data_IF_918265686765
#
_entry.id   IF_918265686765
#
_cell.length_a   1.000
_cell.length_b   1.000
_cell.length_c   1.000
_cell.angle_alpha   90.00
_cell.angle_beta   90.00
_cell.angle_gamma   90.00
#
_symmetry.space_group_name_H-M   'P 1'
#
loop_
_entity.id
_entity.type
_entity.pdbx_description
1 polymer ?
#
# COMPACT_ATOMS: atom_id res chain seq x y z
N UNK A 1 0.59 -14.95 -4.59
CA UNK A 1 -0.05 -14.69 -6.11
C UNK A 1 0.64 -16.22 -6.85
N UNK A 2 1.25 -17.13 -5.91
CA UNK A 2 1.63 -18.62 -6.46
C UNK A 2 -0.05 -19.38 -6.57
N UNK A 3 -0.65 -19.36 -5.84
CA UNK A 3 -2.08 -19.96 -5.85
C UNK A 3 -3.19 -19.70 -6.10
N UNK A 4 -2.90 -18.27 -6.70
CA UNK A 4 -3.58 -17.83 -8.42
C UNK A 4 -3.02 -18.44 -9.54
N UNK A 5 -1.55 -18.37 -9.50
CA UNK A 5 -1.04 -18.24 -11.09
C UNK A 5 -1.05 -19.87 -11.16
N UNK A 6 -1.28 -20.98 -10.82
CA UNK A 6 -1.44 -22.16 -10.90
C UNK A 6 -3.11 -22.68 -11.09
N UNK A 7 -3.74 -21.17 -10.79
CA UNK A 7 -5.74 -21.64 -10.71
C UNK A 7 -6.05 -21.94 -12.07
N UNK A 8 -6.07 -22.54 -12.91
CA UNK A 8 -6.67 -22.89 -14.17
C UNK A 8 -7.91 -21.38 -14.62
N UNK A 9 -8.58 -21.13 -13.80
CA UNK A 9 -9.39 -20.15 -13.80
C UNK A 9 -9.09 -18.78 -13.74
N UNK A 10 -7.74 -19.07 -13.46
CA UNK A 10 -7.16 -17.57 -13.14
C UNK A 10 -6.31 -17.24 -14.36
N UNK A 11 -6.40 -15.43 -14.72
CA UNK A 11 -6.18 -15.01 -15.95
C UNK A 11 -5.04 -13.62 -15.31
N UNK A 12 -4.17 -13.25 -15.74
CA UNK A 12 -3.42 -12.24 -15.20
C UNK A 12 -4.41 -11.03 -16.19
N UNK A 13 -4.23 -9.39 -15.62
CA UNK A 13 -4.68 -8.37 -15.76
C UNK A 13 -4.33 -7.29 -15.57
N UNK A 14 -4.09 -6.14 -15.86
CA UNK A 14 -4.09 -4.62 -15.41
C UNK A 14 -4.61 -4.11 -13.66
N UNK A 15 -5.87 -4.48 -13.57
CA UNK A 15 -6.44 -4.75 -12.21
C UNK A 15 -5.82 -5.49 -11.49
N UNK A 16 -5.34 -6.61 -11.66
CA UNK A 16 -4.52 -7.56 -10.48
C UNK A 16 -3.41 -6.78 -10.52
N UNK A 17 -2.71 -6.53 -11.61
CA UNK A 17 -1.01 -6.02 -11.49
C UNK A 17 -1.24 -4.83 -10.85
N UNK A 18 -2.04 -3.73 -10.54
CA UNK A 18 -2.50 -2.92 -9.97
C UNK A 18 -2.75 -3.08 -8.02
N UNK A 19 -3.31 -4.11 -8.08
CA UNK A 19 -3.55 -4.73 -6.73
C UNK A 19 -2.56 -5.23 -6.35
N UNK A 20 -1.34 -5.84 -6.77
CA UNK A 20 -0.12 -6.37 -6.40
C UNK A 20 1.04 -5.03 -6.29
N UNK A 21 1.25 -3.94 -7.06
CA UNK A 21 1.90 -3.31 -6.53
C UNK A 21 1.13 -2.42 -5.26
N UNK A 22 0.13 -1.94 -5.52
CA UNK A 22 -0.31 -1.19 -4.87
C UNK A 22 -0.04 -2.34 -2.96
N UNK A 23 -0.49 -3.25 -3.19
CA UNK A 23 -0.55 -3.90 -1.84
C UNK A 23 0.80 -4.17 -1.45
N UNK A 24 1.64 -3.92 -2.29
CA UNK A 24 3.23 -4.01 -2.07
C UNK A 24 3.48 -2.48 -1.17
N UNK A 25 3.29 -2.07 -2.31
CA UNK A 25 3.53 -0.47 -1.63
C UNK A 25 3.39 0.10 -0.35
N UNK A 26 1.77 -0.33 0.18
CA UNK A 26 1.33 -0.19 1.11
C UNK A 26 1.87 -0.46 2.39
N UNK A 27 1.80 -1.95 2.34
CA UNK A 27 2.83 -2.79 3.46
C UNK A 27 3.92 -2.94 3.45
N UNK A 28 4.75 -2.26 2.65
CA UNK A 28 6.31 -1.81 2.80
C UNK A 28 6.37 -0.88 3.19
N UNK A 29 5.78 0.48 3.63
CA UNK A 29 5.17 1.57 4.35
C UNK A 29 6.37 1.48 5.87
N UNK A 30 7.02 1.82 5.81
CA UNK A 30 8.68 1.68 6.84
C UNK A 30 9.41 0.80 6.91
N UNK A 31 9.62 -0.08 5.92
CA UNK A 31 10.58 -0.69 5.94
C UNK A 31 12.01 0.15 5.67
N UNK A 32 12.82 -0.54 6.37
CA UNK A 32 14.06 -0.03 6.18
C UNK A 32 15.24 -1.32 5.86
N UNK A 33 16.29 -0.80 5.18
CA UNK A 33 16.61 0.76 4.81
C UNK A 33 15.84 0.01 2.51
N UNK A 34 14.63 1.80 2.57
CA UNK A 34 14.17 1.97 1.71
C UNK A 34 14.49 0.96 0.35
N UNK A 35 16.46 1.45 0.01
CA UNK A 35 16.80 0.80 -1.06
C UNK A 35 16.45 -0.50 -1.48
N UNK A 36 16.16 -1.32 -0.34
CA UNK A 36 16.06 -3.11 -0.92
C UNK A 36 14.55 -3.18 -1.62
N UNK A 37 13.71 -2.19 -1.10
CA UNK A 37 11.80 -2.22 -1.91
C UNK A 37 12.16 -2.93 -3.09
N UNK A 38 12.67 -2.31 -4.17
CA UNK A 38 12.73 -2.68 -5.63
C UNK A 38 13.24 -3.87 -5.83
N UNK A 39 14.08 -4.14 -5.03
CA UNK A 39 15.51 -5.41 -4.96
C UNK A 39 14.28 -7.16 -4.84
N UNK A 40 13.72 -6.27 -3.53
CA UNK A 40 12.28 -7.52 -3.03
C UNK A 40 11.20 -7.66 -4.29
N UNK A 41 10.42 -6.71 -4.08
CA UNK A 41 9.25 -6.62 -5.23
C UNK A 41 9.41 -7.61 -6.48
N UNK A 42 10.58 -7.48 -7.21
CA UNK A 42 11.31 -7.76 -8.43
C UNK A 42 11.49 -9.16 -8.04
N UNK A 43 12.14 -9.82 -7.08
CA UNK A 43 12.31 -11.09 -6.93
C UNK A 43 10.80 -11.99 -6.21
N UNK A 44 9.70 -10.91 -5.70
CA UNK A 44 8.53 -11.73 -5.39
C UNK A 44 7.59 -11.90 -6.78
N UNK A 45 7.96 -10.72 -7.72
CA UNK A 45 7.14 -11.44 -9.17
C UNK A 45 8.02 -12.18 -9.79
N UNK A 46 9.57 -12.38 -9.60
CA UNK A 46 10.44 -13.45 -10.77
C UNK A 46 9.54 -14.56 -9.50
N UNK A 47 9.64 -14.83 -8.17
CA UNK A 47 9.12 -16.27 -7.66
C UNK A 47 7.80 -16.59 -8.02
N UNK A 48 7.04 -16.53 -8.88
CA UNK A 48 6.04 -16.53 -9.72
C UNK A 48 5.61 -16.43 -11.30
N UNK A 49 7.09 -16.44 -11.54
CA UNK A 49 7.35 -16.12 -13.28
C UNK A 49 6.26 -14.74 -13.76
N UNK A 50 6.28 -14.06 -12.74
CA UNK A 50 6.20 -12.34 -13.64
C UNK A 50 7.60 -11.72 -13.35
N UNK A 51 7.43 -10.44 -13.60
CA UNK A 51 8.32 -9.57 -14.16
C UNK A 51 7.63 -8.10 -13.02
N UNK A 52 8.79 -7.17 -12.63
CA UNK A 52 8.37 -6.37 -11.63
C UNK A 52 8.31 -5.17 -12.76
N UNK A 53 8.55 -4.81 -13.52
CA UNK A 53 8.53 -3.98 -14.55
C UNK A 53 7.32 -4.21 -15.43
N UNK A 54 6.60 -5.46 -15.54
CA UNK A 54 5.26 -5.30 -16.43
C UNK A 54 3.93 -5.06 -15.13
N UNK A 55 4.40 -5.13 -14.30
CA UNK A 55 3.49 -5.16 -12.86
C UNK A 55 3.63 -3.39 -12.72
N UNK A 56 4.55 -2.94 -12.90
CA UNK A 56 4.30 -1.62 -12.79
C UNK A 56 3.80 -0.24 -13.91
N UNK A 57 4.57 -1.04 -15.12
CA UNK A 57 3.87 -0.29 -16.48
C UNK A 57 2.24 -0.71 -15.99
N UNK A 58 1.92 -1.83 -16.46
CA UNK A 58 0.33 -1.94 -16.47
C UNK A 58 -0.77 -1.47 -15.41
N UNK A 59 -0.20 -1.28 -14.09
CA UNK A 59 -0.75 -0.55 -13.31
C UNK A 59 -0.57 1.39 -12.89
N UNK A 60 0.26 1.74 -13.89
CA UNK A 60 0.46 3.27 -14.38
C UNK A 60 -0.54 3.13 -15.31
N UNK A 61 -0.56 2.33 -16.53
CA UNK A 61 -1.31 2.59 -17.58
C UNK A 61 -2.75 2.24 -17.47
N UNK A 62 -3.07 1.96 -16.58
CA UNK A 62 -4.39 2.01 -16.07
C UNK A 62 -5.24 3.08 -15.17
N UNK A 63 -4.07 3.24 -14.25
CA UNK A 63 -4.20 4.48 -13.91
C UNK A 63 -4.32 5.73 -14.27
N UNK A 64 -3.49 5.99 -15.42
CA UNK A 64 -3.48 7.12 -16.24
C UNK A 64 -4.81 7.47 -17.04
N UNK A 65 -5.19 6.00 -17.64
CA UNK A 65 -6.47 5.95 -18.30
C UNK A 65 -7.85 6.12 -17.57
N UNK A 66 -7.74 6.04 -16.53
CA UNK A 66 -8.64 6.44 -14.90
C UNK A 66 -8.69 7.88 -14.75
N UNK A 67 -7.18 8.72 -15.13
CA UNK A 67 -7.76 10.04 -15.11
C UNK A 67 -8.62 11.20 -15.25
N UNK A 68 -9.27 11.76 -15.13
CA UNK A 68 -9.95 12.43 -15.28
C UNK A 68 -11.47 12.13 -15.73
N UNK A 69 -12.10 10.53 -15.36
CA UNK A 69 -13.21 10.28 -15.73
C UNK A 69 -13.52 10.42 -14.45
N UNK A 70 -15.09 10.76 -13.84
CA UNK A 70 -16.03 11.01 -13.58
C UNK A 70 -16.50 9.85 -12.61
N UNK A 71 -16.83 9.33 -11.60
CA UNK A 71 -17.39 8.41 -10.62
C UNK A 71 -18.70 7.51 -11.37
N UNK A 72 -19.80 8.67 -11.99
CA UNK A 72 -20.77 8.56 -12.61
C UNK A 72 -20.29 8.42 -13.73
N UNK A 73 -19.87 8.72 -14.76
CA UNK A 73 -19.68 8.18 -15.96
C UNK A 73 -18.47 6.68 -15.99
N UNK A 74 -18.01 6.72 -15.15
CA UNK A 74 -17.16 5.12 -14.65
C UNK A 74 -18.41 4.17 -14.41
N UNK A 75 -19.03 4.02 -13.55
CA UNK A 75 -20.17 3.45 -13.80
C UNK A 75 -21.24 3.01 -14.50
N UNK A 76 -21.09 3.87 -15.43
CA UNK A 76 -22.36 4.25 -16.37
C UNK A 76 -21.54 3.30 -17.93
N UNK A 77 -20.40 3.55 -18.08
CA UNK A 77 -19.55 2.95 -18.69
C UNK A 77 -19.54 1.29 -18.46
N UNK A 78 -19.23 1.14 -16.93
CA UNK A 78 -19.05 -0.17 -16.76
C UNK A 78 -20.49 -0.79 -16.40
N UNK A 79 -20.90 -0.60 -16.56
CA UNK A 79 -22.64 -1.47 -16.17
C UNK A 79 -22.46 -1.71 -18.19
N UNK A 80 -22.13 -0.83 -19.16
CA UNK A 80 -22.14 -1.42 -20.45
C UNK A 80 -21.21 -1.80 -20.81
N UNK A 81 -19.98 -2.87 -20.19
CA UNK A 81 -18.89 -3.01 -20.49
C UNK A 81 -18.94 -4.05 -21.32
N UNK A 82 -19.87 -5.11 -21.35
CA UNK A 82 -19.73 -6.05 -22.32
C UNK A 82 -20.74 -5.68 -23.70
N UNK A 83 -21.61 -4.73 -23.75
CA UNK A 83 -21.88 -4.33 -24.93
C UNK A 83 -20.62 -4.10 -26.28
N UNK A 84 -20.81 -4.18 -27.43
CA UNK A 84 -19.78 -3.89 -28.46
C UNK A 84 -19.57 -2.73 -29.00
N UNK A 85 -19.92 -1.72 -27.88
CA UNK A 85 -19.96 -0.33 -27.94
C UNK A 85 -18.60 0.22 -26.99
N UNK A 86 -18.01 -0.69 -25.92
CA UNK A 86 -17.27 -0.15 -24.94
C UNK A 86 -15.72 0.27 -25.63
N UNK A 87 -15.41 1.70 -25.28
CA UNK A 87 -14.63 1.97 -25.79
C UNK A 87 -12.97 1.79 -25.73
N UNK A 88 -12.15 1.81 -27.21
CA UNK A 88 -10.22 1.58 -26.92
C UNK A 88 -10.00 2.25 -25.47
N UNK A 89 -9.14 1.09 -25.43
CA UNK A 89 -8.08 1.07 -23.84
C UNK A 89 -7.81 0.02 -23.27
N UNK A 90 -6.67 -0.16 -21.99
CA UNK A 90 -6.43 -1.09 -21.24
C UNK A 90 -7.36 -1.00 -20.37
N UNK A 91 -8.10 -0.10 -20.31
CA UNK A 91 -9.10 -0.07 -19.11
C UNK A 91 -10.27 -0.57 -19.06
N UNK A 92 -11.32 -0.38 -20.28
CA UNK A 92 -12.09 -1.16 -20.72
C UNK A 92 -12.14 -2.46 -21.30
N UNK A 93 -10.87 -2.19 -21.88
CA UNK A 93 -10.53 -3.74 -22.87
C UNK A 93 -10.19 -4.72 -21.51
N UNK A 94 -9.79 -4.62 -20.05
CA UNK A 94 -9.75 -5.29 -19.49
C UNK A 94 -11.06 -5.63 -18.25
N UNK A 95 -12.03 -4.78 -18.44
CA UNK A 95 -13.44 -5.17 -17.47
C UNK A 95 -14.06 -5.89 -18.65
N UNK A 96 -13.99 -5.26 -19.86
CA UNK A 96 -15.08 -6.36 -20.98
C UNK A 96 -14.38 -7.77 -20.82
N UNK A 97 -13.41 -7.89 -20.60
CA UNK A 97 -12.54 -9.72 -20.99
C UNK A 97 -12.60 -10.12 -19.94
N UNK A 98 -12.76 -9.22 -18.16
CA UNK A 98 -13.36 -10.14 -17.19
C UNK A 98 -14.75 -10.35 -17.04
N UNK A 99 -15.53 -9.00 -17.31
CA UNK A 99 -17.24 -9.64 -17.33
C UNK A 99 -17.73 -10.34 -18.23
N UNK A 100 -16.97 -10.63 -19.60
CA UNK A 100 -17.33 -11.63 -20.16
C UNK A 100 -16.90 -13.01 -20.14
N UNK A 101 -15.94 -13.09 -18.80
CA UNK A 101 -15.29 -14.70 -18.54
C UNK A 101 -16.35 -14.96 -17.37
N UNK A 102 -16.83 -15.70 -17.59
CA UNK A 102 -18.13 -16.43 -16.54
C UNK A 102 -17.21 -17.66 -15.93
N UNK A 103 -16.14 -17.74 -15.70
CA UNK A 103 -15.54 -18.68 -14.71
C UNK A 103 -13.92 -17.54 -13.84
N UNK A 104 -14.28 -16.51 -14.64
CA UNK A 104 -13.13 -15.42 -14.18
C UNK A 104 -12.90 -15.78 -12.53
N UNK A 105 -11.51 -15.79 -12.18
CA UNK A 105 -10.72 -15.97 -11.09
C UNK A 105 -10.88 -14.78 -10.07
N UNK A 106 -12.15 -14.16 -9.19
CA UNK A 106 -11.87 -13.39 -8.26
C UNK A 106 -10.61 -13.63 -7.44
N UNK A 107 -10.02 -12.90 -7.01
CA UNK A 107 -8.86 -12.25 -6.05
C UNK A 107 -8.84 -11.40 -5.31
N UNK A 108 -8.29 -10.98 -4.06
CA UNK A 108 -8.26 -9.95 -3.13
C UNK A 108 -7.24 -8.77 -3.38
N UNK A 109 -6.50 -9.29 -4.08
CA UNK A 109 -5.32 -8.78 -5.18
C UNK A 109 -6.33 -7.60 -6.13
N UNK A 110 -6.95 -8.09 -6.70
CA UNK A 110 -7.80 -7.91 -7.68
C UNK A 110 -8.81 -6.41 -7.34
N UNK A 111 -9.29 -7.20 -6.04
CA UNK A 111 -10.17 -6.12 -5.44
C UNK A 111 -9.30 -4.93 -4.63
N UNK A 112 -8.45 -5.08 -4.37
CA UNK A 112 -7.43 -4.12 -4.01
C UNK A 112 -7.14 -2.95 -5.06
N UNK A 113 -6.41 -3.34 -6.39
CA UNK A 113 -6.70 -2.98 -7.53
C UNK A 113 -8.08 -2.01 -8.28
N UNK A 114 -9.15 -2.80 -8.01
CA UNK A 114 -10.48 -1.90 -8.43
C UNK A 114 -10.07 -1.09 -7.07
N UNK A 115 -10.33 -1.20 -6.11
CA UNK A 115 -10.16 -0.33 -4.91
C UNK A 115 -9.63 0.97 -5.35
N UNK A 116 -7.98 1.15 -5.51
CA UNK A 116 -7.41 1.66 -5.79
C UNK A 116 -7.42 2.34 -7.14
N UNK A 117 -8.13 2.22 -8.17
CA UNK A 117 -8.72 2.64 -9.45
C UNK A 117 -9.54 3.62 -8.61
N UNK A 118 -10.26 3.18 -8.78
CA UNK A 118 -11.69 3.76 -7.50
C UNK A 118 -11.37 5.24 -7.00
N UNK A 119 -10.39 5.26 -5.83
CA UNK A 119 -10.03 6.29 -5.62
C UNK A 119 -8.89 7.28 -6.37
N UNK A 120 -8.92 6.81 -7.20
CA UNK A 120 -7.78 7.83 -7.93
C UNK A 120 -8.98 8.50 -9.06
N UNK A 121 -10.11 7.93 -9.82
CA UNK A 121 -11.30 8.40 -9.99
C UNK A 121 -11.42 9.01 -9.36
N UNK A 122 -12.20 8.67 -7.68
CA UNK A 122 -12.71 9.76 -6.81
C UNK A 122 -12.25 9.10 -5.23
N UNK A 123 -11.26 10.64 -5.01
CA UNK A 123 -11.05 10.17 -3.72
C UNK A 123 -11.76 10.62 -2.39
N UNK A 124 -12.96 10.96 -2.73
CA UNK A 124 -14.30 11.60 -1.57
C UNK A 124 -14.43 9.99 -1.17
N UNK A 125 -14.13 8.87 -1.94
CA UNK A 125 -15.01 7.45 -1.51
C UNK A 125 -13.54 6.90 -0.40
N UNK A 126 -12.22 7.56 -0.23
CA UNK A 126 -12.23 7.44 1.01
C UNK A 126 -12.22 7.91 2.41
N UNK A 127 -12.98 8.86 2.37
CA UNK A 127 -13.80 9.66 3.75
C UNK A 127 -15.72 9.31 3.95
N UNK A 128 -16.04 9.07 2.65
CA UNK A 128 -17.86 8.91 2.63
C UNK A 128 -17.84 7.53 2.60
N UNK A 129 -17.99 6.72 3.77
CA UNK A 129 -18.22 4.89 3.60
C UNK A 129 -19.85 4.98 2.96
N UNK A 130 -20.89 5.32 2.99
CA UNK A 130 -21.82 4.99 2.37
C UNK A 130 -21.80 4.96 0.84
N UNK A 131 -21.25 6.11 0.37
CA UNK A 131 -20.96 6.42 -1.18
C UNK A 131 -20.01 5.27 -1.93
N UNK A 132 -18.83 5.14 -0.24
CA UNK A 132 -17.68 3.77 -1.36
C UNK A 132 -18.51 2.40 -0.56
N UNK A 133 -19.68 2.25 -0.22
CA UNK A 133 -20.19 0.83 -0.26
C UNK A 133 -21.06 0.81 -1.29
N UNK A 134 -22.23 1.75 -1.78
CA UNK A 134 -22.77 1.67 -2.76
C UNK A 134 -21.94 1.92 -4.64
N UNK A 135 -20.86 2.26 -4.54
CA UNK A 135 -19.70 2.23 -5.29
C UNK A 135 -18.89 0.55 -5.59
N UNK A 136 -19.06 0.35 -4.40
CA UNK A 136 -18.19 -1.10 -4.80
C UNK A 136 -19.47 -2.04 -5.26
N UNK A 137 -20.66 -1.70 -4.67
CA UNK A 137 -21.86 -2.83 -5.04
C UNK A 137 -21.73 -2.58 -6.35
N UNK A 138 -22.10 -1.58 -7.13
CA UNK A 138 -22.36 -1.47 -8.21
C UNK A 138 -21.36 -1.68 -8.99
N UNK A 139 -20.46 -1.77 -8.73
CA UNK A 139 -19.03 -2.19 -9.40
C UNK A 139 -19.14 -3.81 -9.75
N UNK A 140 -19.48 -4.13 -8.34
CA UNK A 140 -19.56 -5.77 -8.12
C UNK A 140 -20.21 -6.39 -8.83
N UNK A 141 -21.81 -5.84 -9.11
CA UNK A 141 -23.22 -6.03 -10.10
C UNK A 141 -22.42 -6.48 -11.39
N UNK A 142 -21.77 -5.38 -11.84
CA UNK A 142 -21.79 -5.04 -13.67
C UNK A 142 -20.39 -6.04 -13.66
N UNK A 143 -19.43 -6.17 -12.80
CA UNK A 143 -18.72 -7.50 -13.04
C UNK A 143 -19.08 -8.81 -12.57
N UNK A 144 -20.35 -8.80 -12.38
CA UNK A 144 -20.78 -10.57 -11.54
C UNK A 144 -19.86 -11.16 -10.78
N UNK A 145 -19.32 -10.20 -9.86
CA UNK A 145 -18.57 -10.65 -8.40
C UNK A 145 -19.56 -10.75 -7.25
N UNK A 146 -19.44 -11.43 -6.26
CA UNK A 146 -20.08 -11.40 -4.69
C UNK A 146 -19.89 -10.07 -4.39
N UNK A 147 -21.07 -8.95 -3.89
CA UNK A 147 -20.41 -7.34 -3.47
C UNK A 147 -20.41 -7.74 -1.89
N UNK A 148 -20.81 -8.99 -1.66
CA UNK A 148 -20.57 -9.43 -0.07
C UNK A 148 -18.62 -9.46 0.09
N UNK A 149 -18.56 -10.41 -0.71
CA UNK A 149 -17.02 -11.28 -0.55
C UNK A 149 -16.20 -9.82 -1.55
N UNK A 150 -16.80 -9.05 -2.09
CA UNK A 150 -15.34 -7.72 -2.50
C UNK A 150 -15.14 -6.67 -1.32
N UNK A 151 -16.81 -6.49 -0.56
CA UNK A 151 -17.30 -5.94 0.85
C UNK A 151 -16.27 -6.24 2.14
N UNK A 152 -16.04 -7.47 1.87
CA UNK A 152 -15.43 -8.02 3.31
C UNK A 152 -13.95 -7.83 2.94
N UNK A 153 -13.36 -8.27 1.36
CA UNK A 153 -12.10 -8.29 1.51
C UNK A 153 -11.32 -7.24 1.58
N UNK A 154 -12.33 -5.95 1.28
CA UNK A 154 -11.76 -4.55 1.39
C UNK A 154 -11.71 -3.83 2.72
N UNK A 155 -12.75 -4.41 3.63
CA UNK A 155 -12.55 -3.69 5.01
C UNK A 155 -11.57 -4.48 5.39
N UNK A 156 -11.56 -6.06 5.59
CA UNK A 156 -9.73 -6.33 6.09
C UNK A 156 -8.77 -6.01 5.33
N UNK A 157 -8.86 -5.39 3.96
CA UNK A 157 -7.52 -5.21 3.72
C UNK A 157 -7.25 -3.24 4.27
N UNK A 158 -8.35 -2.58 4.59
CA UNK A 158 -8.08 -1.39 5.17
C UNK A 158 -8.30 -1.77 6.14
N UNK A 159 -8.57 -2.50 7.45
CA UNK A 159 -8.16 -2.82 8.81
C UNK A 159 -6.50 -3.42 9.06
N UNK A 160 -6.56 -4.02 7.91
CA UNK A 160 -4.96 -4.86 8.46
C UNK A 160 -3.63 -3.23 7.78
N UNK A 161 -4.26 -2.37 6.94
CA UNK A 161 -3.36 -1.08 6.78
C UNK A 161 -3.45 -0.52 7.96
N UNK A 162 -4.62 -0.48 8.75
CA UNK A 162 -4.76 0.50 9.64
C UNK A 162 -3.66 -0.01 11.10
N UNK A 163 -4.14 -1.10 11.66
CA UNK A 163 -2.73 -2.09 12.03
C UNK A 163 -1.64 -1.80 12.15
N UNK A 164 -1.01 -2.07 10.48
CA UNK A 164 0.63 -2.25 10.45
C UNK A 164 0.78 -0.54 10.52
N UNK A 165 -0.15 0.49 9.97
CA UNK A 165 0.13 2.15 10.61
C UNK A 165 0.36 2.46 12.09
N UNK A 166 -0.38 1.83 12.66
CA UNK A 166 -0.25 1.98 14.14
C UNK A 166 1.23 1.18 14.74
N UNK A 167 1.37 -0.07 14.38
CA UNK A 167 2.68 -0.75 14.61
C UNK A 167 3.58 0.39 14.51
N UNK A 168 3.92 0.90 13.12
CA UNK A 168 5.17 1.80 12.52
C UNK A 168 5.28 3.04 13.73
N UNK A 169 3.89 3.88 14.08
CA UNK A 169 4.04 4.51 15.13
C UNK A 169 4.64 3.95 15.96
N UNK A 170 4.00 2.89 16.89
CA UNK A 170 4.69 1.92 17.79
C UNK A 170 6.23 2.20 17.95
N UNK A 171 7.27 1.62 16.70
CA UNK A 171 8.06 1.18 16.65
C UNK A 171 9.03 2.96 16.60
N UNK A 172 8.43 3.57 16.13
CA UNK A 172 8.88 5.22 15.75
C UNK A 172 9.15 5.87 17.17
N UNK A 173 8.09 5.37 17.89
CA UNK A 173 8.49 5.81 19.18
C UNK A 173 9.25 4.85 20.33
N UNK A 174 9.47 3.87 19.91
CA UNK A 174 10.50 3.21 20.44
C UNK A 174 11.87 3.47 20.20
N UNK A 175 12.11 4.10 18.78
CA UNK A 175 13.14 4.21 18.35
C UNK A 175 13.91 5.65 19.00
N UNK A 176 12.83 6.23 18.59
CA UNK A 176 12.71 7.41 19.31
C UNK A 176 13.36 7.75 20.91
N UNK A 177 12.28 7.14 21.76
CA UNK A 177 12.60 6.91 23.11
C UNK A 177 14.32 6.40 23.41
N UNK A 178 14.92 4.75 22.70
CA UNK A 178 16.09 4.72 22.61
C UNK A 178 17.28 5.65 21.99
N UNK A 179 17.05 6.28 21.35
CA UNK A 179 17.66 7.53 21.01
C UNK A 179 18.11 8.55 22.04
N UNK A 180 17.05 8.84 22.68
CA UNK A 180 16.78 9.86 23.75
C UNK A 180 17.83 9.62 24.72
N UNK A 181 17.22 7.79 25.36
CA UNK A 181 18.20 7.43 26.30
C UNK A 181 19.59 6.91 25.88
N UNK A 182 20.36 7.23 24.98
CA UNK A 182 21.48 7.12 24.24
C UNK A 182 22.14 8.19 24.64
N UNK A 183 21.48 9.40 24.03
CA UNK A 183 22.14 10.72 24.00
C UNK A 183 22.00 11.12 25.92
N UNK A 184 21.18 10.46 26.27
CA UNK A 184 20.96 10.94 27.94
C UNK A 184 22.22 10.53 28.88
N UNK A 185 22.38 9.17 28.16
CA UNK A 185 23.73 8.49 28.88
C UNK A 185 25.19 9.06 28.52
N UNK A 186 25.30 9.56 27.53
CA UNK A 186 26.20 9.58 26.72
C UNK A 186 26.87 11.80 27.25
N UNK A 187 25.75 12.04 27.59
CA UNK A 187 25.72 13.10 28.13
C UNK A 187 25.81 13.56 29.36
N UNK A 188 25.70 12.54 30.34
CA UNK A 188 26.03 11.11 31.93
C UNK A 188 27.58 11.42 31.75
N UNK A 189 28.25 10.51 30.50
CA UNK A 189 29.59 10.08 31.09
C UNK A 189 30.38 11.54 30.96
N UNK A 190 29.56 12.56 29.74
CA UNK A 190 30.58 13.57 29.58
C UNK A 190 30.58 14.49 30.78
N UNK A 191 29.82 14.58 31.52
CA UNK A 191 29.52 15.39 32.95
C UNK A 191 30.19 14.99 34.20
N UNK A 192 30.36 13.62 33.58
CA UNK A 192 31.49 12.76 35.36
C UNK A 192 32.31 12.56 34.91
N UNK A 193 33.17 12.57 33.45
CA UNK A 193 34.78 13.05 33.64
C UNK A 193 35.01 14.82 33.54
N UNK A 194 33.95 15.55 33.47
CA UNK A 194 34.54 17.00 33.90
C UNK A 194 34.68 17.33 35.41
N UNK A 195 33.72 16.74 36.19
CA UNK A 195 33.50 17.34 37.50
C UNK A 195 34.70 16.19 38.15
N UNK A 196 35.30 14.79 37.56
CA UNK A 196 36.44 14.52 38.32
C UNK A 196 37.69 15.37 38.34
N UNK A 197 37.86 16.34 37.88
CA UNK A 197 38.45 17.61 36.87
C UNK A 197 39.19 18.54 37.87
N UNK A 198 38.35 19.02 38.26
CA UNK A 198 37.82 20.33 39.25
C UNK A 198 37.19 20.07 40.50
N UNK A 199 38.55 19.45 41.24
CA UNK A 199 38.21 19.56 42.59
C UNK A 199 39.42 20.37 43.03
N UNK A 200 39.18 21.25 44.12
CA UNK A 200 40.29 22.11 43.92
C UNK A 200 41.41 21.63 45.65
N UNK A 201 42.08 21.86 45.56
CA UNK A 201 43.12 21.94 46.89
C UNK A 201 43.24 22.76 47.11
N UNK A 202 43.02 22.79 48.31
CA UNK A 202 42.91 23.95 49.71
C UNK A 202 43.80 23.11 50.72
N UNK A 203 44.98 24.17 50.79
CA UNK A 203 45.54 24.05 52.02
C UNK A 203 47.19 24.78 52.10
N UNK A 204 47.61 25.93 52.18
CA UNK A 204 48.49 26.61 53.38
C UNK A 204 49.39 26.11 53.81
N UNK A 205 50.45 27.16 53.51
CA UNK A 205 51.52 27.52 54.36
C UNK A 205 52.35 28.02 53.41
N UNK A 206 53.42 29.08 53.59
CA UNK A 206 53.60 29.68 55.42
C UNK A 206 54.10 31.16 55.44
N UNK A 207 54.41 32.06 56.14
CA UNK A 207 55.14 33.47 56.31
C UNK A 207 56.55 33.04 56.43
N UNK A 208 57.32 33.83 55.35
CA UNK A 208 58.36 34.87 56.23
C UNK A 208 59.58 36.18 54.95
N UNK A 209 59.52 36.96 55.52
CA UNK A 209 60.95 37.84 55.45
C UNK A 209 60.46 38.60 54.28
#
# INVERSE_FOLDING_TARGET
MHLLSVNIDFSYDPIYALGVVTSFQRFMQGYSPESDKPSIFNALCQAVDGSSEKYHQEAEAILNEAKGLSIVDFKDKLTHVTDNQVGEGVLWGTFGAIAANPKFKYSRLLAIGLYTLLMEIDSDLLKDEEKRTETIKEVSEALKFSPEKLRKDLDLYRSNLDKMQQLLTVIEDSLEADRKKRASTEGKTSAEVVEQTETPETQQSENNV
#
